data_IF_400148450824
#
_entry.id   IF_400148450824
#
_cell.length_a   1.000
_cell.length_b   1.000
_cell.length_c   1.000
_cell.angle_alpha   90.00
_cell.angle_beta   90.00
_cell.angle_gamma   90.00
#
_symmetry.space_group_name_H-M   'P 1'
#
loop_
_entity.id
_entity.type
_entity.pdbx_description
1 polymer ?
#
# COMPACT_ATOMS: atom_id res chain seq x y z
N UNK A 1 8.63 7.89 14.37
CA UNK A 1 7.10 7.22 12.75
C UNK A 1 6.21 6.93 14.07
N UNK A 2 6.35 6.33 15.03
CA UNK A 2 4.87 5.49 15.99
C UNK A 2 4.59 6.88 16.97
N UNK A 3 5.46 7.87 16.73
CA UNK A 3 5.09 8.89 17.82
C UNK A 3 3.43 9.61 17.59
N UNK A 4 2.69 10.02 18.04
CA UNK A 4 1.65 10.48 18.04
C UNK A 4 1.80 11.77 17.28
N UNK A 5 2.35 12.69 17.80
CA UNK A 5 3.48 13.76 17.40
C UNK A 5 3.90 13.59 16.06
N UNK A 6 4.65 12.98 15.43
CA UNK A 6 5.52 12.86 14.35
C UNK A 6 3.91 12.44 13.32
N UNK A 7 2.63 12.00 13.51
CA UNK A 7 1.56 11.85 12.80
C UNK A 7 0.97 13.29 12.69
N UNK A 8 1.40 14.05 13.33
CA UNK A 8 0.47 15.50 12.89
C UNK A 8 1.43 16.62 12.86
N UNK A 9 2.93 16.22 12.39
CA UNK A 9 3.81 16.91 11.80
C UNK A 9 3.41 17.23 10.60
N UNK A 10 3.24 18.45 9.53
CA UNK A 10 3.17 18.97 8.02
C UNK A 10 3.52 17.59 7.44
N UNK A 11 4.56 17.73 7.49
CA UNK A 11 5.02 16.39 6.65
C UNK A 11 4.40 14.89 6.92
N UNK A 12 3.99 14.45 8.03
CA UNK A 12 4.12 13.00 8.03
C UNK A 12 2.28 12.81 7.92
N UNK A 13 1.55 14.06 7.98
CA UNK A 13 -0.02 14.13 7.66
C UNK A 13 -0.01 14.01 6.44
N UNK A 14 0.75 14.76 5.47
CA UNK A 14 1.17 14.95 4.26
C UNK A 14 1.31 13.72 3.61
N UNK A 15 2.24 12.98 4.18
CA UNK A 15 2.27 11.78 3.44
C UNK A 15 1.24 10.69 3.55
N UNK A 16 0.75 10.70 4.99
CA UNK A 16 -0.59 9.73 5.15
C UNK A 16 -1.65 10.12 4.84
N UNK A 17 -1.93 11.22 4.01
CA UNK A 17 -3.38 11.70 3.38
C UNK A 17 -3.10 11.16 1.90
N UNK A 18 -2.03 11.73 1.56
CA UNK A 18 -1.52 11.18 -0.19
C UNK A 18 -1.50 9.76 -0.50
N UNK A 19 -1.03 9.16 1.05
CA UNK A 19 -0.99 7.56 0.83
C UNK A 19 -2.27 7.11 0.97
N UNK A 20 -3.03 7.45 1.80
CA UNK A 20 -4.31 6.85 2.12
C UNK A 20 -5.31 7.13 0.87
N UNK A 21 -5.32 8.34 0.22
CA UNK A 21 -5.79 8.15 -1.19
C UNK A 21 -5.46 7.41 -1.78
N UNK A 22 -3.90 7.35 -2.28
CA UNK A 22 -3.36 6.31 -3.21
C UNK A 22 -4.16 4.67 -2.83
N UNK A 23 -3.59 4.68 -1.86
CA UNK A 23 -4.27 2.94 -1.53
C UNK A 23 -6.25 2.59 -1.74
N UNK A 24 -6.81 3.83 -1.23
CA UNK A 24 -8.40 3.71 -1.32
C UNK A 24 -8.44 3.49 -2.75
N UNK A 25 -7.94 4.26 -3.61
CA UNK A 25 -7.95 4.37 -5.03
C UNK A 25 -7.63 2.90 -5.96
N UNK A 26 -6.42 3.03 -5.11
CA UNK A 26 -5.69 1.14 -5.92
C UNK A 26 -6.43 -0.27 -5.62
N UNK A 27 -6.96 0.04 -4.16
CA UNK A 27 -8.21 -1.48 -3.65
C UNK A 27 -9.50 -1.38 -4.21
N UNK A 28 -10.25 0.24 -4.95
CA UNK A 28 -11.15 0.11 -5.61
C UNK A 28 -10.98 -0.09 -7.10
N UNK A 29 -9.91 0.08 -7.94
CA UNK A 29 -9.53 -0.06 -9.00
C UNK A 29 -8.91 -1.71 -9.43
N UNK A 30 -8.15 -2.52 -8.26
CA UNK A 30 -8.21 -3.88 -8.32
C UNK A 30 -9.27 -4.58 -7.78
N UNK A 31 -10.80 -4.16 -7.73
CA UNK A 31 -11.90 -4.92 -7.71
C UNK A 31 -12.25 -5.38 -5.83
N UNK A 32 -11.44 -5.14 -5.14
CA UNK A 32 -11.06 -5.59 -3.59
C UNK A 32 -9.82 -5.50 -2.78
N UNK A 33 -9.86 -5.65 -1.56
CA UNK A 33 -8.57 -5.16 -0.99
C UNK A 33 -7.45 -6.40 -0.95
N UNK A 34 -6.20 -5.94 -0.75
CA UNK A 34 -4.89 -6.91 -0.63
C UNK A 34 -5.56 -8.09 0.45
N UNK A 35 -6.04 -8.14 1.17
CA UNK A 35 -6.34 -8.95 2.44
C UNK A 35 -7.60 -10.24 1.36
N UNK A 36 -8.80 -9.40 0.69
CA UNK A 36 -9.45 -10.23 0.13
C UNK A 36 -8.88 -11.51 -1.39
N UNK A 37 -7.79 -10.65 -2.12
CA UNK A 37 -7.35 -11.02 -3.44
C UNK A 37 -6.41 -11.64 -2.25
N UNK A 38 -5.30 -12.06 -1.43
CA UNK A 38 -4.85 -13.23 -0.63
C UNK A 38 -5.20 -14.13 0.06
N UNK A 39 -6.28 -13.71 1.03
CA UNK A 39 -6.69 -15.00 1.65
C UNK A 39 -7.29 -15.71 0.81
N UNK A 40 -8.73 -15.11 0.61
CA UNK A 40 -10.25 -15.73 0.15
C UNK A 40 -9.69 -16.18 -1.74
N UNK A 41 -9.66 -14.84 -2.31
CA UNK A 41 -9.22 -15.05 -3.82
C UNK A 41 -8.23 -15.90 -4.15
N UNK A 42 -7.11 -16.33 -3.44
CA UNK A 42 -5.99 -16.95 -4.12
C UNK A 42 -6.03 -18.43 -3.84
N UNK A 43 -6.67 -18.75 -1.91
CA UNK A 43 -7.35 -19.75 -1.91
C UNK A 43 -8.16 -20.77 -2.93
N UNK A 44 -9.59 -19.47 -3.54
CA UNK A 44 -10.05 -20.09 -4.51
C UNK A 44 -9.72 -20.45 -5.72
N UNK A 45 -8.15 -20.42 -6.01
CA UNK A 45 -7.41 -20.39 -7.11
C UNK A 45 -7.65 -19.91 -8.20
N UNK A 46 -7.91 -18.77 -7.81
CA UNK A 46 -8.64 -17.03 -8.93
C UNK A 46 -7.24 -17.16 -9.61
N UNK A 47 -6.90 -16.83 -10.83
CA UNK A 47 -6.57 -15.81 -11.37
C UNK A 47 -5.90 -14.69 -11.75
N UNK A 48 -7.62 -13.89 -11.17
CA UNK A 48 -7.43 -12.12 -11.08
C UNK A 48 -6.37 -12.10 -9.81
N UNK A 49 -7.05 -12.80 -8.80
CA UNK A 49 -6.79 -12.67 -7.67
C UNK A 49 -4.79 -12.75 -7.24
N UNK A 50 -4.63 -13.75 -8.30
CA UNK A 50 -2.88 -13.45 -8.44
C UNK A 50 -1.93 -12.77 -8.76
N UNK A 51 -2.38 -12.61 -10.24
CA UNK A 51 -2.11 -11.12 -10.66
C UNK A 51 -2.46 -9.83 -9.70
N UNK A 52 -3.45 -9.63 -9.23
CA UNK A 52 -3.59 -8.47 -8.54
C UNK A 52 -2.39 -8.40 -7.09
N UNK A 53 -2.42 -10.15 -6.31
CA UNK A 53 -1.41 -10.26 -5.01
C UNK A 53 0.51 -9.90 -5.51
N UNK A 54 0.73 -10.13 -6.83
CA UNK A 54 1.68 -10.08 -7.40
C UNK A 54 1.86 -8.30 -7.58
N UNK A 55 0.88 -7.65 -8.17
CA UNK A 55 1.07 -5.98 -8.08
C UNK A 55 1.44 -5.24 -6.61
N UNK A 56 0.15 -6.21 -5.89
CA UNK A 56 0.28 -5.41 -4.35
C UNK A 56 2.11 -5.54 -3.78
N UNK A 57 2.61 -6.87 -3.81
CA UNK A 57 4.13 -7.14 -3.31
C UNK A 57 4.92 -6.48 -4.07
N UNK A 58 5.22 -6.00 -5.57
CA UNK A 58 6.05 -5.20 -6.19
C UNK A 58 6.30 -3.94 -6.19
N UNK A 59 4.55 -3.63 -5.70
CA UNK A 59 4.40 -1.71 -5.73
C UNK A 59 5.12 -1.79 -4.56
N UNK A 60 5.13 -2.91 -2.81
CA UNK A 60 5.59 -2.64 -1.83
C UNK A 60 6.70 -2.68 -1.64
N UNK A 61 7.38 -3.69 -2.28
CA UNK A 61 8.94 -3.48 -2.59
C UNK A 61 9.43 -2.12 -3.45
N UNK A 62 8.67 -1.60 -3.90
CA UNK A 62 9.06 -0.66 -4.78
C UNK A 62 9.02 0.69 -4.04
N UNK A 63 7.79 0.40 -2.93
CA UNK A 63 7.84 1.67 -2.00
C UNK A 63 9.32 1.78 -0.54
N UNK A 64 9.33 0.58 -0.27
CA UNK A 64 10.07 0.46 0.84
C UNK A 64 11.58 0.17 0.59
N UNK A 65 12.19 0.14 -0.87
CA UNK A 65 13.09 0.18 -1.29
C UNK A 65 14.04 1.22 -2.18
N UNK A 66 12.58 2.21 -2.62
CA UNK A 66 13.05 3.48 -3.75
C UNK A 66 12.35 4.86 -2.63
N UNK A 67 11.10 4.40 -2.09
CA UNK A 67 10.39 5.91 -1.96
C UNK A 67 10.64 6.09 -0.30
N UNK A 68 10.62 4.95 0.05
CA UNK A 68 11.17 5.17 1.61
C UNK A 68 12.29 5.55 2.12
N UNK A 69 13.59 5.62 1.24
CA UNK A 69 14.66 6.15 1.53
C UNK A 69 14.80 7.53 1.30
N UNK A 70 14.12 7.54 0.01
CA UNK A 70 14.01 9.34 -0.79
C UNK A 70 13.26 10.10 0.50
N UNK A 71 12.19 9.66 1.25
CA UNK A 71 11.32 10.28 2.26
C UNK A 71 11.72 10.56 3.54
N UNK A 72 12.63 9.32 4.03
CA UNK A 72 12.70 9.60 5.44
C UNK A 72 14.57 9.41 5.67
N UNK A 73 15.11 9.27 4.37
CA UNK A 73 16.65 9.43 4.60
C UNK A 73 17.09 10.93 3.97
N UNK A 74 16.77 11.76 3.00
CA UNK A 74 17.20 13.04 3.06
C UNK A 74 16.47 14.09 3.46
#
# INVERSE_FOLDING_TARGET
LYDWSSALTLKGSLILIGGGILVGFGTRYAGGCTSGHAITGLSNLQWPSLVAVIGFFIGGLIMVHFLYPLIFTA
#
